data_IF_651865929081
#
_entry.id   IF_651865929081
#
_cell.length_a   1.000
_cell.length_b   1.000
_cell.length_c   1.000
_cell.angle_alpha   90.00
_cell.angle_beta   90.00
_cell.angle_gamma   90.00
#
_symmetry.space_group_name_H-M   'P 1'
#
loop_
_entity.id
_entity.type
_entity.pdbx_description
1 polymer ?
#
# COMPACT_ATOMS: atom_id res chain seq x y z
N UNK A 1 20.35 -11.00 6.88
CA UNK A 1 19.75 -9.64 6.47
C UNK A 1 18.77 -8.50 7.86
N UNK A 2 19.23 -7.74 8.29
CA UNK A 2 18.49 -7.14 9.11
C UNK A 2 16.76 -7.12 8.05
N UNK A 3 15.78 -7.13 9.40
CA UNK A 3 14.28 -7.37 9.24
C UNK A 3 14.43 -5.71 8.46
N UNK A 4 12.72 -5.32 7.11
CA UNK A 4 12.95 -4.34 7.39
C UNK A 4 11.63 -3.83 8.60
N UNK A 5 12.16 -2.44 8.71
CA UNK A 5 11.02 -2.08 9.74
C UNK A 5 10.47 -0.29 9.53
N UNK A 6 9.69 -0.23 9.83
CA UNK A 6 8.73 1.35 9.79
C UNK A 6 9.78 2.23 10.17
N UNK A 7 9.58 3.96 9.36
CA UNK A 7 10.84 5.18 10.19
C UNK A 7 10.18 5.45 10.79
N UNK A 8 10.05 5.11 12.33
CA UNK A 8 9.70 6.41 13.32
C UNK A 8 10.40 7.59 13.44
N UNK A 9 9.47 8.68 13.43
CA UNK A 9 10.24 10.15 13.18
C UNK A 9 9.02 10.79 14.11
N UNK A 10 9.67 11.31 15.40
CA UNK A 10 8.72 12.00 16.21
C UNK A 10 8.50 13.56 15.82
N UNK A 11 7.61 14.12 15.39
CA UNK A 11 7.02 15.11 15.33
C UNK A 11 6.86 15.23 13.80
N UNK A 12 6.71 14.50 12.87
CA UNK A 12 6.70 14.26 11.60
C UNK A 12 5.05 15.05 11.02
N UNK A 13 5.50 15.73 9.80
CA UNK A 13 4.40 16.47 9.40
C UNK A 13 3.71 15.03 8.69
N UNK A 14 3.89 14.14 7.97
CA UNK A 14 2.97 13.03 7.43
C UNK A 14 2.81 12.08 7.82
N UNK A 15 2.11 11.26 8.09
CA UNK A 15 1.66 9.62 8.40
C UNK A 15 2.03 8.97 7.52
N UNK A 16 2.66 7.94 7.70
CA UNK A 16 2.38 7.28 6.26
C UNK A 16 2.24 5.63 6.79
N UNK A 17 1.29 4.69 6.52
CA UNK A 17 1.12 3.98 6.93
C UNK A 17 1.27 2.70 5.64
N UNK A 18 2.03 1.38 5.48
CA UNK A 18 2.61 0.57 4.46
C UNK A 18 1.62 -1.55 5.36
N UNK A 19 0.89 -1.52 4.52
CA UNK A 19 0.50 -2.46 5.05
C UNK A 19 1.37 -3.97 4.42
N UNK A 20 1.70 -4.42 5.77
CA UNK A 20 2.45 -5.97 5.48
C UNK A 20 2.07 -7.19 5.91
N UNK A 21 2.36 -8.34 5.53
CA UNK A 21 1.64 -9.66 5.78
C UNK A 21 2.60 -10.82 5.21
N UNK A 22 2.35 -11.82 5.89
CA UNK A 22 2.68 -12.66 5.28
C UNK A 22 3.34 -13.05 4.22
N UNK A 23 4.05 -13.25 3.71
CA UNK A 23 4.19 -13.44 2.20
C UNK A 23 4.06 -12.46 1.20
N UNK A 24 4.14 -10.99 2.18
CA UNK A 24 5.02 -9.95 1.11
C UNK A 24 5.70 -9.77 0.46
N UNK A 25 5.54 -8.98 -1.01
CA UNK A 25 6.94 -9.22 -1.80
C UNK A 25 7.23 -7.59 -1.18
N UNK A 26 8.78 -7.81 -0.32
CA UNK A 26 9.73 -7.04 0.37
C UNK A 26 10.52 -5.95 -0.37
N UNK A 27 10.88 -5.99 -1.26
CA UNK A 27 11.22 -4.83 -2.37
C UNK A 27 9.72 -3.78 -2.27
N UNK A 28 8.68 -4.50 -2.93
CA UNK A 28 7.27 -3.45 -2.59
C UNK A 28 7.15 -2.69 -1.12
N UNK A 29 7.86 -3.21 -0.34
CA UNK A 29 7.78 -2.65 1.02
C UNK A 29 8.39 -1.65 0.78
N UNK A 30 9.79 -2.11 0.62
CA UNK A 30 11.41 -1.35 0.78
C UNK A 30 11.24 0.27 0.04
N UNK A 31 10.44 0.01 -1.29
CA UNK A 31 11.22 0.99 -2.30
C UNK A 31 10.08 2.40 -1.91
N UNK A 32 8.82 2.53 -1.79
CA UNK A 32 7.89 3.37 -1.22
C UNK A 32 8.18 3.84 0.16
N UNK A 33 8.90 2.88 1.45
CA UNK A 33 9.31 3.30 2.62
C UNK A 33 10.36 4.31 2.70
N UNK A 34 11.40 3.75 1.82
CA UNK A 34 12.49 4.85 1.52
C UNK A 34 12.27 6.15 0.85
N UNK A 35 11.72 6.29 0.06
CA UNK A 35 11.56 7.01 -0.98
C UNK A 35 10.57 8.36 -0.32
N UNK A 36 9.15 7.53 0.54
CA UNK A 36 8.38 9.14 0.94
C UNK A 36 8.77 9.35 2.45
N UNK A 37 10.11 8.64 3.22
CA UNK A 37 10.33 9.00 4.44
C UNK A 37 11.40 10.05 3.69
N UNK A 38 12.01 9.87 2.71
CA UNK A 38 13.09 10.56 1.94
C UNK A 38 12.63 12.10 1.30
N UNK A 39 11.65 11.93 0.35
CA UNK A 39 10.86 13.17 0.31
C UNK A 39 9.96 14.38 0.63
N UNK A 40 9.31 13.17 1.86
CA UNK A 40 8.45 13.86 2.32
C UNK A 40 8.92 13.94 4.23
N UNK A 41 8.79 14.85 4.83
CA UNK A 41 8.68 15.08 6.77
C UNK A 41 7.69 13.87 6.91
N UNK A 42 7.92 12.46 6.90
CA UNK A 42 6.93 11.85 7.46
C UNK A 42 7.66 10.66 8.17
N UNK A 43 6.76 10.37 8.83
CA UNK A 43 6.51 8.83 9.84
C UNK A 43 6.09 7.89 9.13
N UNK A 44 6.74 6.20 8.73
CA UNK A 44 6.74 5.18 8.06
C UNK A 44 6.27 4.29 9.18
N UNK A 45 4.90 3.74 8.76
CA UNK A 45 4.76 2.65 10.04
C UNK A 45 4.01 1.50 9.41
N UNK A 46 4.57 0.33 9.48
CA UNK A 46 3.98 -0.64 9.26
C UNK A 46 3.16 -1.26 9.68
N UNK A 47 1.38 -1.57 9.38
CA UNK A 47 0.58 -2.14 10.02
C UNK A 47 0.22 -3.86 9.17
N UNK A 48 0.32 -5.01 10.11
CA UNK A 48 -0.13 -5.79 9.86
C UNK A 48 -1.48 -6.20 10.28
N UNK A 49 -1.81 -7.62 10.44
CA UNK A 49 -2.90 -8.19 11.15
C UNK A 49 -2.48 -7.80 12.81
N UNK A 50 -1.28 -8.57 13.06
CA UNK A 50 -0.87 -8.67 14.53
C UNK A 50 0.51 -7.76 14.36
N UNK A 51 1.06 -7.06 15.49
CA UNK A 51 2.31 -6.72 15.37
C UNK A 51 3.73 -8.05 15.21
N UNK A 52 4.71 -7.82 14.91
CA UNK A 52 5.56 -8.97 15.00
C UNK A 52 6.52 -8.98 13.91
N UNK A 53 6.91 -9.79 13.75
CA UNK A 53 8.09 -10.14 12.33
C UNK A 53 7.27 -11.27 11.51
N UNK A 54 7.22 -10.74 10.04
CA UNK A 54 6.58 -11.56 9.32
C UNK A 54 7.65 -11.98 8.14
N UNK A 55 7.57 -13.06 7.65
CA UNK A 55 8.13 -13.68 6.16
C UNK A 55 7.66 -13.12 5.05
N UNK A 56 8.40 -12.44 4.18
CA UNK A 56 8.49 -11.71 2.97
C UNK A 56 8.28 -12.83 1.75
N UNK A 57 7.84 -12.91 0.91
CA UNK A 57 8.21 -13.46 -0.62
C UNK A 57 9.66 -14.23 -0.77
N UNK A 58 10.59 -13.57 -0.50
CA UNK A 58 11.88 -13.89 -0.23
C UNK A 58 12.23 -14.20 1.54
N UNK A 59 12.82 -15.81 1.38
CA UNK A 59 12.86 -16.35 2.60
C UNK A 59 13.51 -15.81 3.53
N UNK A 60 14.92 -15.21 2.97
CA UNK A 60 15.83 -14.80 3.46
C UNK A 60 15.70 -13.64 4.25
N UNK A 61 14.53 -12.96 4.01
CA UNK A 61 14.14 -11.11 3.99
C UNK A 61 12.73 -11.48 4.93
N UNK A 62 12.99 -10.91 6.39
CA UNK A 62 11.74 -10.44 7.30
C UNK A 62 11.11 -8.94 7.01
N UNK A 63 9.97 -8.89 7.93
CA UNK A 63 9.42 -7.32 7.83
C UNK A 63 8.96 -7.50 8.88
N UNK A 64 8.88 -6.19 9.78
CA UNK A 64 8.37 -6.35 11.20
C UNK A 64 7.15 -5.49 11.35
N UNK A 65 6.04 -5.62 11.88
CA UNK A 65 4.68 -4.88 11.39
C UNK A 65 5.10 -4.47 12.67
N UNK A 66 4.77 -3.00 13.08
CA UNK A 66 5.06 -2.39 13.73
C UNK A 66 3.68 -1.97 14.80
N UNK A 67 2.85 -2.54 14.19
CA UNK A 67 1.68 -2.74 15.00
C UNK A 67 -0.15 -3.09 14.22
N UNK A 68 -0.70 -3.81 14.77
CA UNK A 68 -2.05 -4.26 14.20
C UNK A 68 -3.21 -3.24 13.55
N UNK A 69 -4.05 -3.65 13.18
CA UNK A 69 -5.05 -2.46 12.64
C UNK A 69 -5.64 -1.93 13.98
N UNK A 70 -5.88 -0.45 14.22
CA UNK A 70 -6.23 0.70 15.37
C UNK A 70 -7.06 1.13 14.53
N UNK A 71 -8.21 1.70 15.56
CA UNK A 71 -8.89 2.84 15.10
C UNK A 71 -8.39 4.48 15.70
N UNK A 72 -7.27 4.54 16.09
CA UNK A 72 -6.68 5.45 16.91
C UNK A 72 -5.93 6.52 15.77
N UNK A 73 -5.08 5.52 14.53
CA UNK A 73 -4.18 6.53 13.76
C UNK A 73 -4.43 5.51 12.02
N UNK A 74 -5.22 6.77 11.60
CA UNK A 74 -6.27 6.43 9.84
C UNK A 74 -4.50 7.64 9.37
N UNK A 75 -3.89 6.64 8.58
CA UNK A 75 -2.22 7.63 7.83
C UNK A 75 -3.01 8.65 7.15
N UNK A 76 -2.27 9.51 6.48
CA UNK A 76 -2.40 10.55 5.32
C UNK A 76 -2.13 10.06 4.02
N UNK A 77 -1.38 9.22 4.13
CA UNK A 77 -0.84 8.00 2.82
C UNK A 77 -0.68 6.93 3.23
N UNK A 78 -1.49 6.12 2.46
CA UNK A 78 -1.91 4.32 2.38
C UNK A 78 -1.04 4.12 1.47
N UNK A 79 -0.03 2.64 1.90
CA UNK A 79 0.59 2.30 0.81
C UNK A 79 0.22 0.73 0.94
N UNK A 80 -0.24 -0.39 -0.17
CA UNK A 80 -0.55 -1.18 0.10
C UNK A 80 0.29 -2.82 -1.14
N UNK A 81 1.46 -3.35 -0.85
CA UNK A 81 2.50 -4.29 -1.45
C UNK A 81 1.64 -4.83 -2.01
N UNK A 82 2.15 -5.69 -3.05
CA UNK A 82 1.53 -6.84 -3.38
C UNK A 82 2.37 -7.96 -2.66
N UNK A 83 1.80 -9.12 -3.03
CA UNK A 83 2.59 -10.41 -2.41
C UNK A 83 1.91 -11.51 -2.61
N UNK A 84 2.34 -12.99 -2.34
CA UNK A 84 1.72 -13.99 -2.60
C UNK A 84 0.65 -14.39 -1.46
N UNK A 85 0.67 -13.95 -0.22
CA UNK A 85 -0.10 -14.21 0.96
C UNK A 85 -1.47 -13.19 0.92
N UNK A 86 -1.81 -12.49 -0.16
CA UNK A 86 -3.06 -11.22 -0.44
C UNK A 86 -4.60 -11.80 -0.30
N UNK A 87 -4.43 -13.17 -0.64
CA UNK A 87 -5.94 -13.68 -0.31
C UNK A 87 -6.06 -14.19 1.08
N UNK A 88 -4.87 -14.20 1.83
CA UNK A 88 -4.93 -14.36 3.40
C UNK A 88 -5.30 -13.46 4.12
N UNK A 89 -4.90 -12.61 3.70
CA UNK A 89 -5.06 -11.32 3.78
C UNK A 89 -6.58 -10.60 3.87
N UNK A 90 -7.34 -10.67 2.55
CA UNK A 90 -8.13 -10.67 2.24
C UNK A 90 -9.54 -11.13 3.51
N UNK A 91 -9.32 -12.60 3.66
CA UNK A 91 -10.57 -12.90 4.85
C UNK A 91 -10.32 -11.93 6.46
N UNK A 92 -8.48 -11.49 6.52
CA UNK A 92 -8.65 -11.05 7.62
C UNK A 92 -9.70 -9.74 8.25
N UNK A 93 -11.04 -10.14 8.41
CA UNK A 93 -11.87 -8.54 8.80
C UNK A 93 -11.19 -7.90 8.92
N UNK A 94 -10.46 -8.25 10.28
CA UNK A 94 -9.91 -6.46 10.78
C UNK A 94 -9.07 -6.23 10.44
N UNK A 95 -7.99 -6.44 9.73
CA UNK A 95 -7.16 -5.68 8.28
C UNK A 95 -7.91 -4.90 7.31
N UNK A 96 -9.26 -5.96 6.77
CA UNK A 96 -9.42 -5.20 5.66
C UNK A 96 -10.29 -4.08 5.93
N UNK A 97 -10.91 -4.16 7.05
CA UNK A 97 -11.98 -3.00 7.84
C UNK A 97 -11.14 -1.82 7.71
N UNK A 98 -9.90 -1.85 7.92
CA UNK A 98 -8.75 -1.17 8.58
C UNK A 98 -8.75 -0.53 7.33
N UNK A 99 -8.08 -1.13 5.90
CA UNK A 99 -7.90 -0.58 4.70
C UNK A 99 -8.84 0.07 4.35
N UNK A 100 -10.43 -0.40 4.67
CA UNK A 100 -11.12 0.17 4.36
C UNK A 100 -11.08 1.54 4.57
N UNK A 101 -11.14 1.63 5.67
CA UNK A 101 -10.82 3.40 6.86
C UNK A 101 -9.98 3.70 6.40
N UNK A 102 -8.81 3.25 6.27
CA UNK A 102 -7.59 3.91 5.80
C UNK A 102 -7.42 4.96 4.65
N UNK A 103 -8.16 3.92 3.71
CA UNK A 103 -8.72 3.93 2.32
C UNK A 103 -9.70 5.42 2.44
N UNK A 104 -10.42 6.00 3.18
CA UNK A 104 -11.25 6.49 3.02
C UNK A 104 -10.78 8.08 3.42
N UNK A 105 -10.08 7.68 4.61
CA UNK A 105 -9.13 9.23 5.18
C UNK A 105 -8.13 9.35 4.23
N UNK A 106 -7.16 8.61 4.04
CA UNK A 106 -6.27 8.75 3.25
C UNK A 106 -6.02 9.69 2.25
N UNK A 107 -5.23 10.81 2.04
CA UNK A 107 -4.95 12.06 1.23
C UNK A 107 -4.25 11.63 -0.06
N UNK A 108 -3.45 10.24 -0.55
CA UNK A 108 -3.29 9.53 -1.08
C UNK A 108 -3.25 8.25 -0.81
N UNK A 109 -3.31 7.54 -2.08
CA UNK A 109 -3.18 6.25 -2.20
C UNK A 109 -2.61 5.06 -3.17
N UNK A 110 -1.39 4.59 -2.69
CA UNK A 110 -0.62 3.46 -3.52
C UNK A 110 -0.76 1.78 -3.74
N UNK A 111 -1.49 1.30 -4.38
CA UNK A 111 -1.61 -0.01 -4.48
C UNK A 111 -0.29 -0.67 -5.57
N UNK A 112 0.68 -1.76 -5.03
CA UNK A 112 1.36 -1.74 -5.95
C UNK A 112 1.09 -3.96 -6.37
N UNK A 113 1.36 -3.92 -7.79
CA UNK A 113 1.31 -5.64 -7.96
C UNK A 113 -0.22 -6.42 -7.33
N UNK A 114 -0.12 -7.32 -6.81
CA UNK A 114 -1.27 -7.52 -6.19
C UNK A 114 -1.84 -7.08 -5.23
N UNK A 115 -1.13 -5.85 -4.81
CA UNK A 115 -1.73 -5.16 -3.54
C UNK A 115 -3.08 -4.59 -3.85
N UNK A 116 -3.09 -3.94 -5.03
CA UNK A 116 -4.53 -3.63 -5.72
C UNK A 116 -5.89 -4.55 -4.89
N UNK A 117 -5.37 -6.01 -5.49
CA UNK A 117 -6.20 -7.14 -5.06
C UNK A 117 -7.10 -6.37 -3.93
N UNK A 118 -6.41 -5.95 -2.98
CA UNK A 118 -6.57 -6.06 -1.60
C UNK A 118 -7.63 -4.44 -1.56
N UNK A 119 -7.42 -3.58 -2.19
CA UNK A 119 -7.96 -2.40 -2.70
C UNK A 119 -9.70 -2.84 -3.11
N UNK A 120 -9.55 -3.71 -4.14
CA UNK A 120 -10.63 -4.31 -4.82
C UNK A 120 -11.38 -4.95 -4.11
N UNK A 121 -10.75 -5.98 -3.09
CA UNK A 121 -11.63 -6.66 -2.51
C UNK A 121 -12.19 -5.65 -1.32
N UNK A 122 -11.83 -4.61 -0.36
CA UNK A 122 -12.51 -3.81 -0.11
C UNK A 122 -13.38 -2.38 -0.85
N UNK A 123 -13.66 -2.94 -1.91
CA UNK A 123 -14.48 -2.28 -3.08
C UNK A 123 -14.13 -1.05 -3.50
N UNK A 124 -12.79 -1.31 -3.43
CA UNK A 124 -12.82 0.43 -3.38
C UNK A 124 -12.40 0.65 -4.56
N UNK A 125 -12.21 0.01 -5.95
CA UNK A 125 -12.05 -0.37 -7.26
C UNK A 125 -13.49 -0.30 -7.97
N UNK A 126 -14.12 -0.36 -7.55
CA UNK A 126 -15.63 -1.03 -8.07
C UNK A 126 -15.84 0.39 -9.21
N UNK A 127 -15.43 0.36 -10.71
CA UNK A 127 -15.67 1.19 -11.63
C UNK A 127 -14.98 2.54 -11.46
N UNK A 128 -13.30 2.35 -11.23
CA UNK A 128 -12.46 2.95 -11.07
C UNK A 128 -11.35 2.61 -11.69
N UNK A 129 -10.57 3.46 -12.81
CA UNK A 129 -9.82 2.99 -13.42
C UNK A 129 -8.49 2.38 -12.32
N UNK A 130 -7.64 1.23 -12.65
CA UNK A 130 -6.75 0.43 -12.25
C UNK A 130 -5.68 -0.61 -12.83
N UNK A 131 -4.83 -0.31 -12.45
CA UNK A 131 -3.60 -1.59 -12.70
C UNK A 131 -2.98 -2.32 -11.83
N UNK A 132 -2.60 -3.05 -11.87
CA UNK A 132 -1.95 -4.35 -11.40
C UNK A 132 -1.09 -5.44 -11.97
N UNK A 133 -0.79 -6.48 -11.39
CA UNK A 133 -0.16 -7.49 -11.54
C UNK A 133 -0.71 -8.01 -12.76
N UNK A 134 -0.14 -8.30 -14.13
CA UNK A 134 -0.71 -9.15 -14.85
C UNK A 134 -1.53 -10.08 -14.82
N UNK A 135 -1.03 -11.15 -13.76
CA UNK A 135 -1.70 -12.55 -12.97
C UNK A 135 -3.53 -11.90 -12.49
N UNK A 136 -3.29 -10.47 -11.74
CA UNK A 136 -4.28 -10.21 -11.03
C UNK A 136 -5.60 -9.29 -12.36
N UNK A 137 -5.40 -9.54 -13.12
CA UNK A 137 -6.02 -8.38 -14.22
C UNK A 137 -7.69 -8.93 -13.98
N UNK A 138 -7.48 -10.51 -13.98
CA UNK A 138 -9.07 -11.17 -14.10
C UNK A 138 -10.00 -10.43 -12.92
N UNK A 139 -8.94 -11.08 -11.60
CA UNK A 139 -9.82 -11.11 -10.78
C UNK A 139 -9.81 -9.14 -10.14
N UNK A 140 -8.95 -8.62 -10.75
CA UNK A 140 -9.60 -6.97 -10.86
C UNK A 140 -10.82 -6.89 -11.45
N UNK A 141 -10.90 -7.14 -13.25
CA UNK A 141 -12.19 -6.85 -13.73
C UNK A 141 -13.26 -7.40 -12.76
N UNK A 142 -12.96 -8.61 -12.44
CA UNK A 142 -14.55 -9.76 -11.62
C UNK A 142 -14.91 -8.91 -10.64
N UNK A 143 -14.05 -7.98 -10.02
CA UNK A 143 -14.30 -7.49 -8.45
C UNK A 143 -14.77 -6.29 -8.98
N UNK A 144 -14.76 -5.59 -10.33
CA UNK A 144 -15.52 -4.48 -10.95
C UNK A 144 -14.62 -3.22 -11.24
N UNK A 145 -12.93 -3.65 -11.07
CA UNK A 145 -12.31 -2.27 -11.63
C UNK A 145 -12.19 -2.54 -12.98
N UNK A 146 -11.99 -1.04 -13.69
CA UNK A 146 -11.83 -1.01 -15.35
C UNK A 146 -10.78 -1.24 -14.97
N UNK A 147 -10.37 -1.79 -15.74
CA UNK A 147 -8.64 -2.40 -15.78
C UNK A 147 -7.58 -1.91 -16.80
N UNK A 148 -6.69 -1.31 -16.89
CA UNK A 148 -5.92 -0.27 -17.52
C UNK A 148 -4.76 -1.05 -18.21
N UNK A 149 -4.51 -1.44 -19.22
CA UNK A 149 -3.26 -2.17 -19.57
C UNK A 149 -1.75 -1.53 -19.44
N UNK A 150 -2.16 0.08 -19.14
CA UNK A 150 -0.76 1.00 -18.44
C UNK A 150 -0.19 0.03 -16.91
N UNK A 151 0.97 0.80 -17.22
CA UNK A 151 1.84 0.17 -15.79
C UNK A 151 1.22 0.57 -14.64
N UNK A 152 0.73 2.43 -14.83
CA UNK A 152 0.36 3.26 -13.39
C UNK A 152 -0.85 3.71 -13.95
N UNK A 153 -2.31 3.52 -13.28
CA UNK A 153 -3.34 3.99 -13.40
C UNK A 153 -3.64 5.22 -12.38
N UNK A 154 -5.09 5.65 -12.86
CA UNK A 154 -5.30 6.70 -11.47
C UNK A 154 -6.78 6.43 -11.26
N UNK A 155 -6.88 7.21 -10.03
CA UNK A 155 -8.44 7.31 -10.13
C UNK A 155 -8.56 8.39 -8.87
N UNK A 156 -9.73 8.87 -8.85
CA UNK A 156 -10.13 9.45 -7.89
C UNK A 156 -8.86 11.48 -8.09
N UNK A 157 -9.28 11.58 -9.03
CA UNK A 157 -8.23 12.77 -9.71
C UNK A 157 -6.80 12.79 -9.14
N UNK A 158 -6.24 11.15 -9.25
CA UNK A 158 -4.91 11.14 -8.86
C UNK A 158 -4.69 11.15 -7.14
N UNK A 159 -5.31 10.79 -6.76
CA UNK A 159 -5.66 10.36 -5.16
C UNK A 159 -5.20 9.32 -4.75
N UNK A 160 -6.03 8.23 -6.11
CA UNK A 160 -5.77 6.48 -6.32
C UNK A 160 -4.62 6.48 -6.72
N UNK A 161 -3.49 5.22 -6.94
CA UNK A 161 -2.14 5.35 -7.95
C UNK A 161 -2.71 3.96 -7.51
N UNK A 162 -2.41 3.27 -8.82
CA UNK A 162 -2.35 1.70 -8.80
C UNK A 162 -1.21 1.37 -9.90
N UNK A 163 -0.09 0.50 -9.57
CA UNK A 163 1.15 0.31 -10.11
C UNK A 163 1.24 -1.35 -10.64
N UNK A 164 1.79 -1.56 -11.94
CA UNK A 164 1.45 -3.09 -11.90
C UNK A 164 2.61 -3.80 -11.31
N UNK A 165 3.77 -3.31 -11.06
CA UNK A 165 4.68 -4.11 -9.94
C UNK A 165 5.78 -2.93 -9.70
N UNK A 166 7.21 -3.48 -9.40
CA UNK A 166 8.14 -2.60 -8.16
C UNK A 166 8.48 -1.71 -9.60
N UNK A 167 8.74 -1.91 -10.69
CA UNK A 167 9.15 -1.22 -11.32
C UNK A 167 8.56 0.27 -12.02
N UNK A 168 7.14 -0.07 -12.10
CA UNK A 168 6.25 1.13 -12.20
C UNK A 168 5.93 1.75 -10.79
N UNK A 169 6.11 1.10 -9.61
CA UNK A 169 6.53 2.12 -8.45
C UNK A 169 6.81 3.10 -8.05
N UNK A 170 8.11 3.17 -8.34
CA UNK A 170 9.12 4.32 -8.57
C UNK A 170 8.57 5.45 -9.01
N UNK A 171 7.90 5.44 -10.17
CA UNK A 171 7.69 6.47 -10.91
C UNK A 171 6.20 6.66 -10.02
N UNK A 172 5.46 6.17 -9.43
CA UNK A 172 4.12 6.35 -8.53
C UNK A 172 4.31 6.81 -7.26
N UNK A 173 5.64 6.33 -6.36
CA UNK A 173 6.09 7.23 -5.33
C UNK A 173 5.96 8.44 -5.23
N UNK A 174 6.85 8.37 -6.52
CA UNK A 174 7.60 10.04 -6.23
C UNK A 174 6.19 11.29 -7.15
N UNK A 175 5.35 10.34 -7.70
CA UNK A 175 4.28 11.19 -8.28
C UNK A 175 3.00 11.14 -7.09
N UNK A 176 3.07 10.45 -6.01
CA UNK A 176 2.08 10.44 -5.06
C UNK A 176 3.02 11.50 -3.88
N UNK A 177 4.19 11.42 -3.64
CA UNK A 177 4.80 12.58 -2.62
C UNK A 177 4.29 13.72 -3.25
N UNK A 178 4.86 14.44 -4.50
CA UNK A 178 4.69 15.07 -5.26
C UNK A 178 3.16 16.02 -5.04
N UNK A 179 2.15 14.81 -5.00
CA UNK A 179 0.88 15.60 -5.16
C UNK A 179 0.58 15.86 -3.65
N UNK A 180 1.08 15.20 -2.63
CA UNK A 180 0.88 15.37 -1.49
C UNK A 180 1.20 16.30 -0.75
N UNK A 181 2.65 16.82 -1.01
CA UNK A 181 3.40 18.28 -0.43
C UNK A 181 3.33 19.43 -1.58
N UNK A 182 2.53 19.11 -2.44
CA UNK A 182 1.74 20.55 -2.83
C UNK A 182 0.47 20.97 -2.65
N UNK A 183 -0.31 20.12 -1.88
CA UNK A 183 -1.67 20.52 -1.28
C UNK A 183 -1.67 21.47 0.18
N UNK A 184 -2.34 22.73 -0.14
CA UNK A 184 -1.81 23.14 0.89
C UNK A 184 -3.24 22.64 2.00
N UNK A 185 -2.42 23.09 2.91
CA UNK A 185 -2.67 22.30 4.66
C UNK A 185 -4.70 22.81 4.92
#
# INVERSE_FOLDING_TARGET
LEPLRGRVREGARWSVAVVVYRGVTTAEVELPTTRLAEQLDAEVVFVGVEPGELHGVEPSRTVVADRGPGDDHLPDLLVIPGGLGWKQVAEEERLTTWIARASDHARGILAISTGTLLLAAVGRLVGRQATGHWLAEHDLAAMGADVQAERVAHAEAGRLITASGRLAAAGAVDELASRVSWAPG
#
